data_IF_877938491684
#
_entry.id   IF_877938491684
#
_cell.length_a   1.000
_cell.length_b   1.000
_cell.length_c   1.000
_cell.angle_alpha   90.00
_cell.angle_beta   90.00
_cell.angle_gamma   90.00
#
_symmetry.space_group_name_H-M   'P 1'
#
loop_
_entity.id
_entity.type
_entity.pdbx_description
1 polymer ?
#
# COMPACT_ATOMS: atom_id res chain seq x y z
N UNK A 1 5.86 16.13 -89.05
CA UNK A 1 5.05 16.70 -88.16
C UNK A 1 5.00 16.79 -86.75
N UNK A 2 4.60 17.73 -86.16
CA UNK A 2 4.41 18.02 -84.68
C UNK A 2 6.30 18.43 -84.45
N UNK A 3 5.94 19.82 -83.45
CA UNK A 3 7.29 20.85 -82.67
C UNK A 3 7.43 20.57 -81.79
N UNK A 4 8.37 20.61 -80.78
CA UNK A 4 8.88 20.78 -79.61
C UNK A 4 9.98 21.52 -79.21
N UNK A 5 10.32 22.84 -78.86
CA UNK A 5 10.94 23.40 -78.00
C UNK A 5 12.05 23.32 -77.40
N UNK A 6 13.09 24.43 -77.78
CA UNK A 6 14.08 24.58 -76.22
C UNK A 6 15.14 24.58 -76.50
N UNK A 7 16.20 24.66 -77.63
CA UNK A 7 17.99 24.74 -77.55
C UNK A 7 18.59 25.73 -77.71
N UNK A 8 19.08 25.75 -76.12
CA UNK A 8 20.54 26.37 -76.27
C UNK A 8 21.17 26.93 -76.65
N UNK A 9 21.72 28.01 -75.80
CA UNK A 9 23.28 28.42 -76.20
C UNK A 9 23.69 29.62 -76.79
N UNK A 10 23.76 30.63 -76.38
CA UNK A 10 24.22 32.02 -76.85
C UNK A 10 25.12 32.82 -76.31
N UNK A 11 26.36 33.28 -76.22
CA UNK A 11 27.17 33.53 -75.23
C UNK A 11 27.96 35.31 -75.37
N UNK A 12 28.35 35.78 -74.48
CA UNK A 12 29.35 36.74 -74.22
C UNK A 12 28.54 37.86 -73.22
N UNK A 13 29.73 38.51 -72.51
CA UNK A 13 29.77 39.53 -71.71
C UNK A 13 30.83 38.97 -70.26
N UNK A 14 32.04 39.74 -69.88
CA UNK A 14 32.78 40.56 -69.08
C UNK A 14 33.05 39.18 -68.04
N UNK A 15 34.32 39.44 -67.14
CA UNK A 15 35.33 38.61 -66.24
C UNK A 15 35.32 39.33 -64.92
N UNK A 16 34.95 38.86 -64.29
CA UNK A 16 34.20 39.70 -62.66
C UNK A 16 35.30 38.64 -61.88
N UNK A 17 36.52 38.25 -61.31
CA UNK A 17 37.28 37.66 -60.53
C UNK A 17 36.49 37.82 -59.15
N UNK A 18 36.47 36.65 -59.22
CA UNK A 18 35.63 36.45 -57.28
C UNK A 18 37.13 36.12 -56.90
N UNK A 19 36.73 36.81 -55.79
CA UNK A 19 37.52 37.20 -54.85
C UNK A 19 37.56 35.35 -53.67
N UNK A 20 38.38 35.00 -53.51
CA UNK A 20 38.85 33.85 -52.26
C UNK A 20 39.59 34.56 -51.70
N UNK A 21 37.69 34.58 -50.36
CA UNK A 21 38.72 35.16 -48.66
C UNK A 21 38.85 33.80 -48.05
N UNK A 22 39.69 33.10 -47.87
CA UNK A 22 40.29 32.18 -47.41
C UNK A 22 40.48 33.06 -45.53
N UNK A 23 39.35 32.69 -45.31
CA UNK A 23 38.72 32.96 -43.81
C UNK A 23 38.86 31.59 -42.92
N UNK A 24 39.91 31.20 -42.66
CA UNK A 24 40.22 30.14 -41.70
C UNK A 24 39.09 30.22 -40.53
N UNK A 25 38.47 29.18 -40.99
CA UNK A 25 37.26 28.87 -39.71
C UNK A 25 37.89 28.68 -38.75
N UNK A 26 38.70 29.36 -37.52
CA UNK A 26 39.02 28.95 -35.76
C UNK A 26 37.86 29.05 -35.27
N UNK A 27 37.18 28.07 -34.31
CA UNK A 27 35.86 28.32 -33.97
C UNK A 27 36.51 28.87 -32.42
N UNK A 28 35.85 30.09 -32.01
CA UNK A 28 36.65 30.69 -31.09
C UNK A 28 36.62 30.42 -30.11
N UNK A 29 37.68 29.76 -28.56
CA UNK A 29 37.81 29.30 -27.58
C UNK A 29 36.72 30.09 -27.02
N UNK A 30 36.26 31.13 -26.46
CA UNK A 30 35.63 32.28 -25.93
C UNK A 30 34.06 31.61 -26.34
N UNK A 31 33.83 31.68 -26.98
CA UNK A 31 32.37 31.18 -27.67
C UNK A 31 31.91 29.67 -27.16
N UNK A 32 33.01 28.77 -27.26
CA UNK A 32 32.99 27.16 -26.87
C UNK A 32 32.51 27.68 -25.26
N UNK A 33 33.62 28.15 -24.39
CA UNK A 33 34.08 28.76 -23.35
C UNK A 33 32.21 28.64 -22.69
N UNK A 34 31.62 30.06 -23.21
CA UNK A 34 30.54 30.40 -22.41
C UNK A 34 29.40 29.55 -23.01
N UNK A 35 29.49 28.80 -24.26
CA UNK A 35 28.11 27.99 -24.33
C UNK A 35 28.97 26.49 -23.54
N UNK A 36 29.57 26.38 -23.00
CA UNK A 36 30.10 25.42 -21.80
C UNK A 36 29.73 25.71 -20.42
N UNK A 37 29.73 27.10 -20.24
CA UNK A 37 29.79 28.05 -19.25
C UNK A 37 28.13 27.59 -19.20
N UNK A 38 27.36 28.02 -19.97
CA UNK A 38 26.18 28.53 -20.06
C UNK A 38 25.66 26.90 -19.82
N UNK A 39 25.70 25.60 -20.28
CA UNK A 39 25.26 24.91 -20.31
C UNK A 39 25.51 23.69 -19.24
N UNK A 40 26.45 24.22 -18.29
CA UNK A 40 26.70 23.82 -16.97
C UNK A 40 26.04 24.67 -16.35
N UNK A 41 26.22 25.69 -16.17
CA UNK A 41 25.05 26.28 -15.47
C UNK A 41 23.44 26.24 -15.36
N UNK A 42 22.85 26.33 -16.23
CA UNK A 42 21.72 25.66 -16.82
C UNK A 42 21.57 23.95 -16.46
N UNK A 43 22.38 23.17 -16.98
CA UNK A 43 22.77 22.35 -16.37
C UNK A 43 22.61 22.05 -14.49
N UNK A 44 23.36 22.76 -13.65
CA UNK A 44 23.22 22.99 -12.15
C UNK A 44 21.74 23.36 -11.98
N UNK A 45 21.21 24.77 -12.58
CA UNK A 45 19.81 24.77 -12.46
C UNK A 45 19.16 23.88 -12.65
N UNK A 46 18.77 22.96 -13.45
CA UNK A 46 17.82 21.97 -13.72
C UNK A 46 18.08 20.90 -12.50
N UNK A 47 19.18 20.81 -12.07
CA UNK A 47 19.18 19.82 -11.20
C UNK A 47 18.94 20.06 -9.74
N UNK A 48 19.49 21.28 -9.27
CA UNK A 48 18.54 21.75 -8.46
C UNK A 48 17.29 21.92 -8.47
N UNK A 49 16.88 23.00 -9.64
CA UNK A 49 15.28 22.60 -9.62
C UNK A 49 14.73 21.27 -9.37
N UNK A 50 15.32 19.98 -10.04
CA UNK A 50 14.56 18.41 -9.60
C UNK A 50 14.79 18.26 -7.92
N UNK A 51 16.23 18.74 -7.31
CA UNK A 51 16.20 18.38 -5.80
C UNK A 51 14.91 19.66 -5.40
N UNK A 52 15.15 20.73 -5.24
CA UNK A 52 13.98 21.44 -4.63
C UNK A 52 12.48 20.39 -4.76
N UNK A 53 11.89 20.27 -6.21
CA UNK A 53 11.25 19.16 -6.50
C UNK A 53 10.67 18.01 -5.83
N UNK A 54 11.58 17.34 -5.80
CA UNK A 54 11.82 16.15 -4.52
C UNK A 54 11.62 16.66 -3.62
N UNK A 55 12.52 17.35 -3.13
CA UNK A 55 12.11 18.06 -1.41
C UNK A 55 10.56 18.54 -1.13
N UNK A 56 10.67 19.33 -2.18
CA UNK A 56 8.86 20.08 -2.16
C UNK A 56 8.06 18.89 -1.82
N UNK A 57 8.25 18.18 -2.65
CA UNK A 57 6.97 16.43 -2.82
C UNK A 57 7.42 15.58 -1.25
N UNK A 58 8.55 15.59 -0.96
CA UNK A 58 8.60 14.99 0.51
C UNK A 58 7.72 15.63 1.57
N UNK A 59 8.22 16.95 1.94
CA UNK A 59 7.65 17.71 2.76
C UNK A 59 6.14 17.64 2.39
N UNK A 60 5.36 17.90 1.45
CA UNK A 60 3.73 18.09 1.31
C UNK A 60 3.41 16.64 1.54
N UNK A 61 3.82 15.18 0.91
CA UNK A 61 3.47 14.23 1.93
C UNK A 61 3.54 14.05 3.01
N UNK A 62 4.64 14.43 3.84
CA UNK A 62 4.64 14.61 5.54
C UNK A 62 3.34 15.13 5.67
N UNK A 63 2.82 16.58 5.48
CA UNK A 63 2.31 17.05 5.81
C UNK A 63 0.53 16.53 5.09
N UNK A 64 0.58 15.44 4.29
CA UNK A 64 -0.82 15.13 3.48
C UNK A 64 -0.41 13.82 4.27
N UNK A 65 0.60 12.99 5.10
CA UNK A 65 0.29 11.84 5.14
C UNK A 65 -1.31 12.08 6.23
N UNK A 66 -2.17 11.48 6.15
CA UNK A 66 -4.05 11.51 7.20
C UNK A 66 -3.08 11.14 8.88
N UNK A 67 -2.99 12.41 9.24
CA UNK A 67 -2.21 12.50 10.79
C UNK A 67 -2.80 11.36 11.73
N UNK A 68 -1.65 10.27 12.34
CA UNK A 68 -2.16 8.77 12.85
C UNK A 68 -2.96 9.19 13.92
N UNK A 69 -3.13 10.80 14.40
CA UNK A 69 -3.90 11.12 15.20
C UNK A 69 -5.05 11.25 15.16
N UNK A 70 -6.27 11.55 13.96
CA UNK A 70 -7.36 11.83 13.79
C UNK A 70 -8.04 10.27 13.23
N UNK A 71 -7.75 9.12 12.82
CA UNK A 71 -8.11 8.14 12.71
C UNK A 71 -7.76 7.37 14.27
N UNK A 72 -7.07 7.43 14.91
CA UNK A 72 -6.80 6.94 16.10
C UNK A 72 -7.70 7.26 17.30
N UNK A 73 -8.15 8.81 17.38
CA UNK A 73 -9.18 9.54 17.93
C UNK A 73 -9.94 9.39 17.87
N UNK A 74 -10.68 8.82 16.53
CA UNK A 74 -11.90 8.53 16.36
C UNK A 74 -12.23 7.25 16.74
N UNK A 75 -11.30 6.04 16.46
CA UNK A 75 -11.44 5.10 17.02
C UNK A 75 -11.59 4.67 18.40
N UNK A 76 -10.21 5.59 18.81
CA UNK A 76 -11.00 5.53 20.82
C UNK A 76 -11.86 6.25 21.35
N UNK A 77 -12.41 7.07 20.60
CA UNK A 77 -13.87 7.29 20.93
C UNK A 77 -14.62 6.38 20.72
N UNK A 78 -14.49 6.05 19.85
CA UNK A 78 -15.72 4.65 20.13
C UNK A 78 -15.50 3.89 20.46
N UNK A 79 -14.35 2.89 21.11
CA UNK A 79 -13.82 2.49 21.84
C UNK A 79 -14.51 2.52 23.60
N UNK A 80 -14.47 3.98 23.58
CA UNK A 80 -14.65 4.83 24.98
C UNK A 80 -16.28 4.61 25.10
N UNK A 81 -17.25 4.86 23.81
CA UNK A 81 -18.76 5.08 23.80
C UNK A 81 -18.84 3.62 23.68
N UNK A 82 -18.17 2.69 23.73
CA UNK A 82 -19.01 1.12 23.20
C UNK A 82 -18.31 0.90 24.88
N UNK A 83 -17.74 0.87 25.89
CA UNK A 83 -17.86 0.70 27.56
C UNK A 83 -18.50 1.68 28.05
N UNK A 84 -18.94 2.87 28.06
CA UNK A 84 -20.08 3.82 28.57
C UNK A 84 -21.39 3.38 28.37
N UNK A 85 -21.77 2.64 27.14
CA UNK A 85 -23.20 2.48 26.72
C UNK A 85 -23.79 1.08 28.00
N UNK A 86 -22.78 0.32 29.08
CA UNK A 86 -23.41 -0.42 29.81
C UNK A 86 -23.21 -1.80 29.00
N UNK A 87 -24.25 -2.88 30.38
CA UNK A 87 -24.52 -4.02 29.51
C UNK A 87 -25.47 -4.23 28.99
N UNK A 88 -26.46 -3.63 28.18
CA UNK A 88 -26.97 -3.70 26.98
C UNK A 88 -26.68 -4.19 25.77
N UNK A 89 -26.83 -5.63 25.24
CA UNK A 89 -25.89 -6.50 24.08
C UNK A 89 -26.53 -5.48 22.55
N UNK A 90 -27.50 -5.08 22.82
CA UNK A 90 -28.50 -4.34 21.61
C UNK A 90 -27.84 -3.59 21.35
N UNK A 91 -27.28 -2.30 22.21
CA UNK A 91 -26.70 -1.04 22.06
C UNK A 91 -25.62 -1.33 21.68
N UNK A 92 -24.33 -2.01 22.46
CA UNK A 92 -23.21 -2.36 21.66
C UNK A 92 -23.24 -3.10 20.65
N UNK A 93 -24.12 -3.89 20.33
CA UNK A 93 -24.18 -4.01 18.73
C UNK A 93 -24.41 -3.04 17.73
N UNK A 94 -25.31 -2.26 17.89
CA UNK A 94 -25.63 -1.00 17.17
C UNK A 94 -24.55 0.01 16.98
N UNK A 95 -23.97 -0.03 18.33
CA UNK A 95 -22.64 1.15 18.15
C UNK A 95 -21.87 0.91 17.67
N UNK A 96 -21.36 -0.64 17.80
CA UNK A 96 -19.96 -1.48 17.24
C UNK A 96 -20.61 -1.77 15.67
N UNK A 97 -21.86 -2.00 14.85
CA UNK A 97 -21.57 -2.10 13.70
C UNK A 97 -22.28 -0.76 12.84
N UNK A 98 -23.04 0.39 13.15
CA UNK A 98 -23.34 1.42 13.16
C UNK A 98 -21.86 2.50 12.96
N UNK A 99 -20.82 2.24 13.60
CA UNK A 99 -19.68 3.27 13.36
C UNK A 99 -19.07 2.84 11.68
N UNK A 100 -18.69 1.88 11.66
CA UNK A 100 -17.78 1.47 10.51
C UNK A 100 -18.36 1.54 9.45
N UNK A 101 -20.39 1.04 9.62
CA UNK A 101 -20.80 1.21 8.47
C UNK A 101 -20.95 2.70 7.86
N UNK A 102 -21.44 3.82 8.76
CA UNK A 102 -21.79 4.93 8.43
C UNK A 102 -20.05 5.57 8.11
N UNK A 103 -18.97 5.49 8.55
CA UNK A 103 -18.02 5.81 8.09
C UNK A 103 -17.37 5.13 6.61
N UNK A 104 -17.74 3.64 6.42
CA UNK A 104 -17.57 3.00 5.01
C UNK A 104 -18.23 3.68 3.88
N UNK A 105 -19.78 3.96 4.62
CA UNK A 105 -20.82 4.52 3.32
C UNK A 105 -20.38 5.79 3.01
N UNK A 106 -19.89 6.93 3.90
CA UNK A 106 -19.42 8.05 3.99
C UNK A 106 -18.44 8.16 2.89
N UNK A 107 -17.19 7.18 3.41
CA UNK A 107 -16.04 7.30 2.60
C UNK A 107 -16.49 7.00 0.94
N UNK A 108 -17.34 6.09 0.65
CA UNK A 108 -17.52 5.63 -0.82
C UNK A 108 -18.30 6.92 -1.08
N UNK A 109 -19.49 7.12 -0.73
CA UNK A 109 -20.51 8.15 -1.25
C UNK A 109 -19.26 9.60 -1.63
N UNK A 110 -18.32 10.33 -0.65
CA UNK A 110 -17.47 10.82 -1.30
C UNK A 110 -16.85 10.46 -2.33
N UNK A 111 -16.32 9.45 -2.15
CA UNK A 111 -14.97 9.11 -3.29
C UNK A 111 -15.94 8.62 -4.63
N UNK A 112 -17.28 8.42 -4.53
CA UNK A 112 -17.80 7.91 -5.82
C UNK A 112 -18.56 9.68 -6.52
N UNK A 113 -18.57 10.59 -5.54
CA UNK A 113 -19.32 11.69 -6.12
C UNK A 113 -18.24 12.95 -6.56
N UNK A 114 -17.13 12.46 -6.78
CA UNK A 114 -16.34 13.45 -7.18
C UNK A 114 -15.41 12.17 -7.99
N UNK A 115 -14.98 11.03 -7.91
CA UNK A 115 -14.42 10.32 -9.28
C UNK A 115 -14.69 9.07 -8.99
N UNK A 116 -15.45 7.90 -9.76
CA UNK A 116 -15.74 6.56 -9.74
C UNK A 116 -14.08 6.05 -9.33
N UNK A 117 -12.91 6.86 -10.46
CA UNK A 117 -11.84 5.90 -10.68
C UNK A 117 -10.69 6.06 -9.23
N UNK A 118 -11.63 6.96 -7.92
CA UNK A 118 -10.69 7.28 -6.29
C UNK A 118 -10.67 6.00 -5.93
N UNK A 119 -11.96 4.89 -6.04
CA UNK A 119 -11.77 3.69 -5.14
C UNK A 119 -10.88 2.49 -5.73
N UNK A 120 -10.27 1.80 -4.54
CA UNK A 120 -9.21 1.02 -4.26
C UNK A 120 -8.15 1.39 -4.25
N UNK A 121 -7.29 0.39 -4.64
CA UNK A 121 -5.59 0.92 -3.86
C UNK A 121 -4.16 1.75 -4.91
N UNK A 122 -5.08 1.89 -6.38
CA UNK A 122 -4.27 2.92 -7.14
C UNK A 122 -2.79 2.37 -7.37
N UNK A 123 -2.49 1.27 -7.21
CA UNK A 123 -1.24 0.30 -7.07
C UNK A 123 -1.07 -0.43 -8.44
N UNK A 124 -2.05 -1.09 -8.86
CA UNK A 124 -2.28 -1.49 -10.03
C UNK A 124 -2.38 -0.15 -11.09
N UNK A 125 -2.87 0.68 -11.17
CA UNK A 125 -3.52 1.97 -12.40
C UNK A 125 -1.91 2.15 -12.25
N UNK A 126 -1.18 2.67 -11.33
CA UNK A 126 0.05 3.27 -11.06
C UNK A 126 1.31 2.53 -12.08
N UNK A 127 1.11 0.99 -11.63
CA UNK A 127 2.15 0.33 -12.60
C UNK A 127 1.60 -0.14 -14.08
N UNK A 128 0.45 0.64 -14.31
CA UNK A 128 -0.05 0.52 -15.93
C UNK A 128 0.64 2.01 -16.26
N UNK A 129 0.34 3.19 -15.63
CA UNK A 129 0.91 4.41 -16.59
C UNK A 129 2.43 4.11 -16.45
N UNK A 130 3.09 3.22 -15.39
CA UNK A 130 5.12 3.19 -15.69
C UNK A 130 4.60 2.33 -16.96
N UNK A 131 4.05 1.58 -17.86
CA UNK A 131 4.20 0.76 -18.69
C UNK A 131 4.04 1.74 -19.83
N UNK A 132 3.84 3.09 -19.57
CA UNK A 132 3.38 4.25 -20.83
C UNK A 132 2.39 4.06 -21.05
N UNK A 133 0.88 3.74 -20.79
CA UNK A 133 -0.24 3.93 -20.98
C UNK A 133 -0.61 4.79 -19.86
N UNK A 134 -0.87 6.12 -20.43
CA UNK A 134 -0.96 7.50 -19.18
C UNK A 134 -2.62 7.30 -19.10
N UNK A 135 -3.16 7.04 -17.67
CA UNK A 135 -4.50 7.35 -17.22
C UNK A 135 -4.67 8.40 -16.39
N UNK A 136 -5.58 9.49 -17.23
CA UNK A 136 -5.29 10.92 -17.07
C UNK A 136 -6.06 10.99 -15.83
N UNK A 137 -7.15 10.64 -15.58
CA UNK A 137 -8.63 10.54 -14.26
C UNK A 137 -7.81 10.14 -13.20
N UNK A 138 -6.54 9.39 -13.29
CA UNK A 138 -6.08 8.44 -12.10
C UNK A 138 -5.10 9.73 -11.28
N UNK A 139 -4.67 10.65 -12.38
CA UNK A 139 -3.56 11.42 -11.77
C UNK A 139 -4.58 13.03 -11.68
N UNK A 140 -5.79 12.87 -11.68
CA UNK A 140 -6.22 14.02 -11.14
C UNK A 140 -6.69 14.55 -10.14
N UNK A 141 -6.34 16.22 -9.92
CA UNK A 141 -6.27 16.94 -8.54
C UNK A 141 -7.74 16.59 -7.64
N UNK A 142 -8.57 16.61 -8.76
CA UNK A 142 -10.26 15.98 -8.00
C UNK A 142 -9.91 15.00 -7.42
N UNK A 143 -9.38 13.81 -7.51
CA UNK A 143 -9.13 12.78 -7.12
C UNK A 143 -8.31 12.41 -5.47
N UNK A 144 -7.41 13.70 -5.96
CA UNK A 144 -6.71 13.64 -4.32
C UNK A 144 -7.24 14.26 -3.22
N UNK A 145 -8.61 15.03 -3.37
CA UNK A 145 -9.13 15.58 -2.13
C UNK A 145 -10.20 14.11 -1.81
N UNK A 146 -10.87 13.50 -2.89
CA UNK A 146 -11.88 12.67 -2.81
C UNK A 146 -10.86 11.13 -1.69
N UNK A 147 -9.59 11.05 -2.40
CA UNK A 147 -8.91 9.45 -1.77
C UNK A 147 -8.32 10.19 -0.71
N UNK A 148 -7.97 11.27 -0.37
CA UNK A 148 -7.61 11.40 1.26
C UNK A 148 -8.44 11.65 2.22
N UNK A 149 -9.56 11.93 1.95
CA UNK A 149 -11.12 11.96 3.00
C UNK A 149 -11.36 10.28 2.90
N UNK A 150 -12.12 9.97 2.24
CA UNK A 150 -12.26 8.69 2.31
C UNK A 150 -10.98 7.77 2.82
N UNK A 151 -9.90 7.98 2.61
CA UNK A 151 -8.37 7.39 2.97
C UNK A 151 -8.93 7.26 4.63
N UNK A 152 -9.03 8.64 4.87
CA UNK A 152 -9.31 8.11 6.53
C UNK A 152 -10.27 8.31 7.21
N UNK A 153 -11.26 8.07 6.73
CA UNK A 153 -12.34 7.75 7.23
C UNK A 153 -12.74 6.19 7.02
N UNK A 154 -11.89 5.37 6.21
CA UNK A 154 -11.47 3.66 5.95
C UNK A 154 -10.55 3.64 7.01
N UNK A 155 -9.33 4.29 7.21
CA UNK A 155 -8.69 3.82 8.79
C UNK A 155 -9.54 4.12 9.86
N UNK A 156 -10.06 5.13 10.27
CA UNK A 156 -11.16 5.12 11.31
C UNK A 156 -12.03 4.06 11.21
N UNK A 157 -12.54 3.52 10.20
CA UNK A 157 -13.07 2.43 10.39
C UNK A 157 -12.50 0.72 11.32
N UNK A 158 -11.04 0.98 11.32
CA UNK A 158 -9.92 0.25 11.81
C UNK A 158 -10.16 -1.03 11.22
N UNK A 159 -10.11 -1.85 12.46
CA UNK A 159 -9.93 -3.45 12.47
C UNK A 159 -11.30 -4.53 12.14
N UNK A 160 -12.36 -3.54 12.37
CA UNK A 160 -13.82 -4.46 11.80
C UNK A 160 -13.58 -4.48 10.01
N UNK A 161 -13.33 -3.20 9.31
CA UNK A 161 -12.92 -3.42 7.68
C UNK A 161 -11.58 -4.40 7.47
N UNK A 162 -10.82 -4.02 8.02
CA UNK A 162 -9.23 -4.51 8.45
C UNK A 162 -8.70 -4.30 6.99
N UNK A 163 -8.38 -3.06 7.00
CA UNK A 163 -7.80 -2.82 5.34
C UNK A 163 -6.18 -1.50 6.14
N UNK A 164 -5.70 -1.13 4.99
CA UNK A 164 -4.54 -0.31 5.16
C UNK A 164 -4.07 0.82 4.65
N UNK A 165 -3.40 1.46 4.47
CA UNK A 165 -3.13 2.93 4.06
C UNK A 165 -2.30 3.02 3.03
N UNK A 166 -1.23 1.78 2.95
CA UNK A 166 -0.32 2.11 1.66
C UNK A 166 -0.45 2.30 0.51
N UNK A 167 -1.34 1.58 0.01
CA UNK A 167 -1.73 1.68 -1.65
C UNK A 167 -2.27 3.01 -1.83
N UNK A 168 -3.34 3.50 -1.31
CA UNK A 168 -3.86 4.98 -2.06
C UNK A 168 -3.13 5.76 -1.49
N UNK A 169 -1.99 6.02 -0.27
CA UNK A 169 -0.76 6.86 0.00
C UNK A 169 -0.51 7.19 -1.68
N UNK A 170 0.31 5.83 -1.85
CA UNK A 170 1.32 5.90 -3.31
C UNK A 170 0.70 6.54 -3.94
N UNK A 171 -1.05 6.41 -4.28
CA UNK A 171 -1.52 6.99 -5.44
C UNK A 171 -1.58 8.80 -5.71
N UNK A 172 -1.57 9.01 -3.86
CA UNK A 172 -2.09 10.24 -3.46
C UNK A 172 -0.45 11.47 -3.68
N UNK A 173 0.70 10.48 -3.65
CA UNK A 173 1.97 10.79 -4.05
C UNK A 173 2.41 10.98 -5.74
N UNK A 174 1.83 10.03 -5.97
CA UNK A 174 2.11 10.14 -7.75
C UNK A 174 1.13 11.45 -8.17
N UNK A 175 -0.50 11.29 -8.00
CA UNK A 175 -1.15 12.50 -7.91
C UNK A 175 -0.66 14.11 -7.44
N UNK A 176 -0.20 13.88 -6.48
CA UNK A 176 1.07 15.44 -6.08
C UNK A 176 2.49 15.20 -7.09
N UNK A 177 2.86 14.41 -7.46
CA UNK A 177 4.10 14.27 -8.35
C UNK A 177 3.86 15.05 -9.75
N UNK A 178 2.27 14.21 -10.26
CA UNK A 178 2.29 15.18 -10.93
C UNK A 178 1.02 16.17 -11.26
N UNK A 179 0.61 16.79 -10.46
CA UNK A 179 0.15 18.25 -9.94
C UNK A 179 1.52 18.77 -10.16
N UNK A 180 2.37 19.07 -9.15
CA UNK A 180 3.81 19.77 -9.09
C UNK A 180 4.56 19.83 -10.17
N UNK A 181 4.73 18.46 -11.16
CA UNK A 181 4.46 18.31 -12.75
C UNK A 181 3.82 19.12 -13.73
N UNK A 182 2.49 19.34 -13.50
CA UNK A 182 1.73 19.77 -14.23
C UNK A 182 1.67 21.35 -14.24
N UNK A 183 2.16 21.76 -13.01
CA UNK A 183 2.13 23.59 -12.62
C UNK A 183 4.20 23.45 -12.96
N UNK A 184 4.77 22.98 -14.03
CA UNK A 184 5.37 22.83 -15.19
C UNK A 184 4.59 23.42 -16.44
N UNK A 185 3.53 23.03 -16.59
CA UNK A 185 2.49 22.49 -18.12
C UNK A 185 1.06 21.72 -18.05
N UNK A 186 0.21 22.83 -18.17
CA UNK A 186 -1.30 22.62 -17.81
C UNK A 186 -1.78 22.00 -19.36
N UNK A 187 -2.87 21.41 -19.28
CA UNK A 187 -4.21 20.70 -18.17
C UNK A 187 -5.37 20.26 -19.03
N UNK A 188 -5.95 19.39 -18.78
CA UNK A 188 -7.52 19.35 -18.28
C UNK A 188 -8.22 18.10 -18.09
N UNK A 189 -9.53 17.06 -18.63
CA UNK A 189 -10.40 16.72 -17.22
C UNK A 189 -11.23 15.49 -17.55
N UNK A 190 -11.91 14.76 -17.10
CA UNK A 190 -13.07 14.10 -16.89
C UNK A 190 -13.27 12.86 -17.70
N UNK A 191 -14.25 11.91 -16.72
CA UNK A 191 -15.67 11.89 -15.80
C UNK A 191 -15.99 10.34 -14.85
N UNK A 192 -17.06 9.93 -15.58
CA UNK A 192 -17.87 9.14 -14.35
C UNK A 192 -18.00 7.11 -14.56
N UNK A 193 -18.50 6.85 -13.30
CA UNK A 193 -20.02 5.61 -13.16
C UNK A 193 -20.05 5.32 -12.16
N UNK A 194 -20.88 4.96 -11.01
CA UNK A 194 -21.22 4.67 -9.51
C UNK A 194 -21.56 3.11 -9.45
N UNK A 195 -21.94 2.55 -8.30
CA UNK A 195 -22.62 1.94 -7.36
C UNK A 195 -22.13 1.70 -6.09
N UNK A 196 -22.93 2.30 -4.88
CA UNK A 196 -22.84 2.52 -3.49
C UNK A 196 -23.29 1.63 -2.35
N UNK A 197 -24.22 0.51 -2.88
CA UNK A 197 -24.95 -0.45 -2.39
C UNK A 197 -24.12 -1.59 -1.73
N UNK A 198 -23.36 -1.84 -2.71
CA UNK A 198 -22.48 -3.12 -2.39
C UNK A 198 -21.88 -2.71 -1.22
N UNK A 199 -21.12 -1.92 -0.80
CA UNK A 199 -20.40 -1.40 -0.11
C UNK A 199 -20.89 -1.66 1.24
N UNK A 200 -22.09 -0.61 1.36
CA UNK A 200 -22.87 -0.72 2.62
C UNK A 200 -23.16 -2.17 2.93
N UNK A 201 -23.59 -3.14 2.39
CA UNK A 201 -23.75 -4.49 2.84
C UNK A 201 -22.30 -5.04 3.03
N UNK A 202 -21.69 -5.20 2.18
CA UNK A 202 -20.21 -5.90 2.72
C UNK A 202 -19.49 -5.32 3.88
N UNK A 203 -19.57 -4.32 4.23
CA UNK A 203 -19.10 -4.14 5.36
C UNK A 203 -20.04 -3.79 6.50
N UNK A 204 -21.15 -4.43 6.28
CA UNK A 204 -22.27 -4.63 7.31
C UNK A 204 -22.19 -5.97 8.06
N UNK A 205 -21.79 -7.01 6.63
CA UNK A 205 -21.34 -8.26 6.88
C UNK A 205 -19.90 -8.49 7.80
N UNK A 206 -19.30 -7.48 7.63
CA UNK A 206 -17.59 -7.96 7.76
C UNK A 206 -17.73 -6.84 9.65
N UNK A 207 -18.75 -6.27 9.96
CA UNK A 207 -18.82 -5.54 10.79
C UNK A 207 -19.55 -6.13 11.93
N UNK A 208 -20.91 -6.90 11.84
CA UNK A 208 -21.44 -7.92 12.10
C UNK A 208 -20.96 -9.16 12.60
N UNK A 209 -19.74 -9.38 11.82
CA UNK A 209 -18.57 -11.10 12.01
C UNK A 209 -17.50 -10.25 13.26
N UNK A 210 -17.00 -9.32 12.90
CA UNK A 210 -15.80 -8.78 14.10
C UNK A 210 -16.51 -7.98 15.25
N UNK A 211 -18.19 -8.27 15.49
CA UNK A 211 -18.64 -8.12 16.79
C UNK A 211 -18.14 -8.71 18.11
N UNK A 212 -17.66 -8.06 19.08
CA UNK A 212 -16.40 -8.66 19.84
C UNK A 212 -17.44 -9.62 21.22
N UNK A 213 -18.72 -9.35 21.43
CA UNK A 213 -19.39 -10.51 21.78
C UNK A 213 -19.96 -11.97 21.27
N UNK A 214 -19.61 -11.50 19.79
CA UNK A 214 -20.00 -13.09 19.13
C UNK A 214 -19.07 -13.42 18.67
N UNK A 215 -18.58 -13.86 17.29
CA UNK A 215 -17.33 -14.39 16.46
C UNK A 215 -15.89 -13.58 16.91
N UNK A 216 -15.97 -12.16 17.37
CA UNK A 216 -14.67 -11.17 17.72
C UNK A 216 -13.78 -11.49 18.88
N UNK A 217 -14.68 -12.03 19.34
CA UNK A 217 -14.10 -12.90 21.17
C UNK A 217 -12.90 -13.86 20.42
N UNK A 218 -13.09 -14.90 19.12
CA UNK A 218 -12.08 -15.34 18.77
C UNK A 218 -10.78 -14.85 17.96
N UNK A 219 -12.04 -13.35 17.66
CA UNK A 219 -10.52 -12.85 16.65
C UNK A 219 -9.80 -11.58 17.22
N UNK A 220 -10.13 -11.81 18.77
CA UNK A 220 -8.98 -10.43 19.16
C UNK A 220 -9.52 -8.85 18.62
N UNK A 221 -10.81 -9.46 18.41
CA UNK A 221 -11.60 -8.02 17.66
C UNK A 221 -11.27 -6.27 17.64
N UNK A 222 -11.32 -6.38 19.51
CA UNK A 222 -10.88 -5.23 19.82
C UNK A 222 -9.75 -4.34 19.35
N UNK A 223 -8.72 -5.10 18.82
CA UNK A 223 -7.18 -4.43 19.08
C UNK A 223 -7.22 -3.58 17.72
N UNK A 224 -7.04 -2.46 17.24
CA UNK A 224 -6.03 -1.93 16.07
C UNK A 224 -5.43 -2.27 15.34
N UNK A 225 -4.99 -1.64 13.80
CA UNK A 225 -4.04 -2.60 13.46
C UNK A 225 -2.53 -2.72 13.85
N UNK A 226 -2.67 -1.42 14.74
CA UNK A 226 -1.53 -1.43 15.25
C UNK A 226 -1.45 -2.07 16.18
N UNK A 227 -2.01 -2.14 17.27
CA UNK A 227 -2.15 -3.18 18.45
C UNK A 227 -2.03 -4.56 18.28
N UNK A 228 -2.45 -5.41 17.06
CA UNK A 228 -2.57 -6.13 16.52
C UNK A 228 -1.13 -6.93 16.14
N UNK A 229 -0.41 -5.79 15.59
CA UNK A 229 1.33 -5.85 15.03
C UNK A 229 2.34 -6.20 16.47
N UNK A 230 1.66 -5.18 17.19
CA UNK A 230 2.28 -4.93 18.63
C UNK A 230 2.06 -6.63 19.54
N UNK A 231 0.96 -6.96 19.29
CA UNK A 231 0.96 -8.12 19.99
C UNK A 231 0.95 -9.23 19.42
N UNK A 232 1.33 -9.53 18.32
CA UNK A 232 1.71 -10.86 17.38
C UNK A 232 3.48 -10.93 17.52
N UNK A 233 3.98 -9.68 17.46
CA UNK A 233 5.29 -9.30 17.58
C UNK A 233 5.99 -9.36 19.41
N UNK A 234 5.38 -9.87 20.28
CA UNK A 234 5.69 -9.77 21.86
C UNK A 234 6.59 -10.92 21.80
N UNK A 235 7.77 -10.41 22.04
CA UNK A 235 8.64 -11.79 22.61
C UNK A 235 8.44 -12.64 23.49
N UNK A 236 7.12 -12.38 24.15
CA UNK A 236 7.33 -13.49 25.46
C UNK A 236 6.34 -14.41 24.72
N UNK A 237 6.60 -15.48 25.26
CA UNK A 237 5.91 -17.39 24.96
C UNK A 237 4.14 -16.70 25.43
N UNK A 238 3.47 -17.25 24.93
CA UNK A 238 1.55 -17.03 25.35
C UNK A 238 1.57 -18.51 26.36
N UNK A 239 2.42 -19.59 25.80
CA UNK A 239 2.14 -21.04 26.51
C UNK A 239 3.01 -20.70 28.05
N UNK A 240 3.95 -19.68 28.38
CA UNK A 240 4.23 -19.83 29.80
C UNK A 240 3.33 -18.40 30.32
N UNK A 241 3.19 -17.78 29.89
CA UNK A 241 2.16 -16.24 30.49
C UNK A 241 0.81 -16.83 30.87
N UNK A 242 0.52 -17.65 30.10
CA UNK A 242 -0.77 -18.29 30.42
C UNK A 242 -0.93 -19.51 31.55
N UNK A 243 0.30 -19.91 31.96
CA UNK A 243 0.54 -20.80 33.23
C UNK A 243 0.21 -19.65 34.06
N UNK A 244 1.06 -18.41 34.33
CA UNK A 244 1.82 -17.86 35.23
C UNK A 244 0.12 -16.41 35.40
N UNK A 245 -0.70 -16.41 34.70
CA UNK A 245 -1.65 -15.34 34.76
C UNK A 245 -3.04 -15.71 34.91
N UNK A 246 -3.78 -15.33 35.87
CA UNK A 246 -5.19 -15.55 35.70
C UNK A 246 -6.26 -15.36 34.63
N UNK A 247 -6.61 -16.18 33.85
CA UNK A 247 -7.60 -15.83 32.25
C UNK A 247 -8.59 -14.43 33.09
N UNK A 248 -8.50 -13.46 31.66
CA UNK A 248 -9.31 -12.55 31.57
C UNK A 248 -8.94 -10.75 31.94
N UNK A 249 -7.94 -10.69 32.17
CA UNK A 249 -7.25 -9.46 32.50
C UNK A 249 -7.46 -8.73 31.26
N UNK A 250 -8.28 -7.66 31.48
CA UNK A 250 -8.21 -6.17 30.45
C UNK A 250 -7.09 -6.03 29.37
N UNK A 251 -7.75 -6.31 28.31
CA UNK A 251 -6.13 -5.65 27.11
C UNK A 251 -5.90 -4.52 27.12
N UNK A 252 -4.68 -3.84 28.25
CA UNK A 252 -4.22 -2.92 27.91
C UNK A 252 -3.02 -2.18 27.40
N UNK A 253 -2.10 -1.27 27.69
CA UNK A 253 -0.97 -0.99 26.79
C UNK A 253 -0.09 -2.21 27.35
N UNK A 254 0.19 -2.78 27.75
CA UNK A 254 1.23 -3.86 28.15
C UNK A 254 0.99 -5.07 27.72
N UNK A 255 -0.23 -5.60 28.26
CA UNK A 255 -0.85 -6.91 28.02
C UNK A 255 -1.69 -7.24 26.57
N UNK A 256 -1.82 -6.62 25.56
CA UNK A 256 -2.11 -7.08 24.18
C UNK A 256 -2.38 -8.77 24.01
N UNK A 257 -1.77 -9.09 24.47
CA UNK A 257 -1.69 -10.78 24.44
C UNK A 257 -3.27 -11.25 25.12
N UNK A 258 -3.62 -10.79 26.07
CA UNK A 258 -4.82 -11.34 26.94
C UNK A 258 -5.82 -11.61 25.73
N UNK A 259 -5.64 -10.35 24.63
CA UNK A 259 -7.13 -10.48 23.81
C UNK A 259 -6.98 -11.84 22.54
N UNK A 260 -6.49 -12.35 22.74
CA UNK A 260 -5.91 -13.59 22.33
C UNK A 260 -6.87 -14.52 23.26
N UNK A 261 -6.41 -14.69 24.70
CA UNK A 261 -6.69 -15.80 25.42
C UNK A 261 -8.56 -16.06 25.46
N UNK A 262 -8.93 -16.67 25.48
CA UNK A 262 -10.62 -17.33 25.92
C UNK A 262 -10.12 -18.40 27.10
N UNK A 263 -11.50 -17.93 27.66
CA UNK A 263 -11.34 -19.02 29.30
C UNK A 263 -11.55 -20.59 28.65
N UNK A 264 -12.62 -20.83 27.49
CA UNK A 264 -13.17 -22.29 27.30
C UNK A 264 -11.96 -22.21 25.84
N UNK A 265 -10.95 -21.71 25.11
CA UNK A 265 -10.58 -22.14 23.73
C UNK A 265 -8.62 -21.45 24.07
N UNK A 266 -7.83 -22.87 23.53
CA UNK A 266 -6.60 -22.37 23.91
C UNK A 266 -6.20 -21.12 22.70
N UNK A 267 -5.07 -20.05 23.23
CA UNK A 267 -4.85 -19.11 22.25
C UNK A 267 -4.25 -20.06 20.97
N UNK A 268 -3.82 -20.86 20.69
CA UNK A 268 -3.81 -21.71 19.58
C UNK A 268 -4.96 -21.97 18.72
N UNK A 269 -6.27 -22.10 19.43
CA UNK A 269 -7.82 -22.17 18.91
C UNK A 269 -8.27 -20.69 18.36
N UNK A 270 -8.00 -19.57 19.43
CA UNK A 270 -7.82 -18.18 18.85
C UNK A 270 -7.34 -17.92 17.59
N UNK A 271 -5.79 -18.35 17.74
CA UNK A 271 -5.07 -18.08 16.33
C UNK A 271 -5.48 -18.36 15.27
N UNK A 272 -5.50 -19.52 15.20
CA UNK A 272 -6.41 -20.62 13.95
C UNK A 272 -7.57 -19.99 13.56
N UNK A 273 -8.83 -19.76 14.37
CA UNK A 273 -9.95 -19.34 13.84
C UNK A 273 -10.01 -17.69 13.62
N UNK A 274 -8.87 -16.74 13.96
CA UNK A 274 -8.27 -15.75 13.30
C UNK A 274 -8.04 -15.82 11.46
N UNK A 275 -7.23 -16.70 12.07
CA UNK A 275 -6.48 -17.02 10.60
C UNK A 275 -7.92 -17.70 9.39
N UNK A 276 -8.63 -18.35 9.76
CA UNK A 276 -9.36 -19.38 8.94
C UNK A 276 -10.62 -17.88 8.83
N UNK A 277 -10.84 -16.75 9.49
CA UNK A 277 -12.08 -15.93 9.51
C UNK A 277 -11.25 -14.78 8.67
N UNK A 278 -10.41 -14.16 9.00
CA UNK A 278 -9.57 -13.14 8.34
C UNK A 278 -9.19 -13.19 7.02
N UNK A 279 -9.19 -14.87 6.47
CA UNK A 279 -8.74 -14.97 5.07
C UNK A 279 -10.13 -14.78 4.15
N UNK A 280 -10.56 -15.01 4.27
CA UNK A 280 -11.90 -15.00 3.68
C UNK A 280 -12.55 -13.61 4.01
N UNK A 281 -12.37 -13.21 5.28
CA UNK A 281 -13.00 -11.65 5.39
C UNK A 281 -12.33 -10.76 4.65
N UNK A 282 -10.94 -10.91 4.56
CA UNK A 282 -9.79 -10.01 3.90
C UNK A 282 -10.21 -9.98 2.09
N UNK A 283 -10.29 -11.52 1.28
CA UNK A 283 -11.41 -11.35 0.16
C UNK A 283 -11.99 -10.47 -0.15
N UNK A 284 -12.87 -10.60 0.82
CA UNK A 284 -14.28 -9.28 0.79
C UNK A 284 -13.97 -8.13 0.79
N UNK A 285 -13.45 -8.14 1.82
CA UNK A 285 -12.66 -6.56 2.00
C UNK A 285 -12.32 -5.41 1.03
N UNK A 286 -11.47 -6.82 0.62
CA UNK A 286 -10.35 -6.53 -1.09
C UNK A 286 -11.60 -5.78 -1.82
N UNK A 287 -12.90 -6.63 -2.35
CA UNK A 287 -13.25 -5.98 -3.00
C UNK A 287 -14.19 -4.79 -2.56
N UNK A 288 -14.38 -4.00 -1.80
CA UNK A 288 -14.95 -2.93 -1.49
C UNK A 288 -14.33 -1.77 -2.32
N UNK A 289 -15.52 -1.04 -2.80
CA UNK A 289 -14.70 0.27 -3.67
C UNK A 289 -14.66 1.01 -2.59
N UNK A 290 -13.70 0.96 -1.39
CA UNK A 290 -13.28 2.26 -0.82
C UNK A 290 -11.63 2.27 -1.08
N UNK A 291 -11.27 3.65 -0.91
CA UNK A 291 -9.93 3.69 -1.04
C UNK A 291 -8.69 3.08 -0.04
N UNK A 292 -8.64 1.97 0.14
CA UNK A 292 -7.90 1.38 0.78
C UNK A 292 -6.57 0.57 0.21
N UNK A 293 -5.74 0.23 1.03
CA UNK A 293 -4.49 -0.74 0.87
C UNK A 293 -4.19 -1.82 0.99
N UNK A 294 -4.39 -2.82 0.40
CA UNK A 294 -4.56 -4.25 1.00
C UNK A 294 -2.76 -4.77 1.45
N UNK A 295 -2.05 -4.14 1.52
CA UNK A 295 -0.61 -4.80 2.17
C UNK A 295 -0.65 -4.77 3.51
N UNK A 296 -1.15 -4.06 4.61
CA UNK A 296 -0.97 -4.14 5.97
C UNK A 296 -2.33 -5.15 6.41
N UNK A 297 -2.81 -5.96 5.88
CA UNK A 297 -3.72 -6.56 6.11
C UNK A 297 -3.39 -8.04 5.94
N UNK A 298 -2.28 -8.49 4.46
CA UNK A 298 -1.43 -10.08 4.34
C UNK A 298 -0.41 -9.47 5.01
N UNK A 299 -0.06 -8.42 5.43
CA UNK A 299 1.09 -8.21 6.67
C UNK A 299 0.82 -8.87 7.64
N UNK A 300 -0.32 -8.15 8.70
CA UNK A 300 -0.82 -9.04 10.00
C UNK A 300 -0.93 -10.82 9.70
N UNK A 301 -1.94 -10.58 8.57
CA UNK A 301 -1.87 -12.18 8.92
C UNK A 301 -0.70 -12.94 8.05
N UNK A 302 0.32 -12.94 7.51
CA UNK A 302 1.70 -13.28 7.65
C UNK A 302 2.30 -12.91 8.97
N UNK A 303 1.88 -12.14 9.65
CA UNK A 303 2.31 -12.10 11.36
C UNK A 303 1.41 -13.41 11.64
N UNK A 304 0.36 -13.45 11.78
CA UNK A 304 -0.53 -14.32 12.74
C UNK A 304 0.03 -15.80 12.33
N UNK A 305 0.11 -16.21 11.19
CA UNK A 305 0.64 -17.22 10.35
C UNK A 305 2.47 -17.79 11.13
N UNK A 306 3.02 -17.07 11.06
CA UNK A 306 4.73 -16.59 11.80
C UNK A 306 4.75 -16.68 13.71
N UNK A 307 3.40 -16.59 14.06
CA UNK A 307 2.81 -16.62 15.25
C UNK A 307 2.69 -17.84 15.78
N UNK A 308 1.85 -18.33 15.40
CA UNK A 308 1.38 -19.47 14.98
C UNK A 308 2.48 -20.82 15.46
N UNK A 309 3.15 -20.70 14.45
CA UNK A 309 4.89 -21.56 13.70
C UNK A 309 5.77 -21.03 14.99
N UNK A 310 5.59 -19.80 15.67
CA UNK A 310 6.59 -19.87 16.60
C UNK A 310 6.60 -20.25 17.97
N UNK A 311 5.05 -20.38 18.91
CA UNK A 311 4.53 -20.77 19.06
C UNK A 311 4.33 -22.75 19.10
N UNK A 312 4.14 -23.10 18.33
CA UNK A 312 4.56 -24.29 18.02
C UNK A 312 5.58 -24.77 18.41
N UNK A 313 6.82 -24.17 17.58
CA UNK A 313 8.25 -24.65 18.07
C UNK A 313 8.40 -24.10 19.38
N UNK A 314 8.06 -23.24 20.08
CA UNK A 314 8.54 -22.92 21.65
C UNK A 314 7.60 -24.04 22.35
N UNK A 315 6.15 -24.70 21.94
CA UNK A 315 5.68 -26.16 22.65
C UNK A 315 6.87 -27.43 22.34
N UNK A 316 7.36 -27.60 21.06
CA UNK A 316 7.95 -28.59 21.01
C UNK A 316 9.52 -28.20 21.72
N UNK A 317 9.89 -27.54 21.91
CA UNK A 317 11.46 -27.47 22.44
C UNK A 317 11.44 -26.13 23.70
N UNK A 318 10.88 -26.75 24.67
CA UNK A 318 10.79 -26.35 25.68
C UNK A 318 12.08 -24.92 26.08
N UNK A 319 13.14 -26.10 26.07
CA UNK A 319 14.68 -25.71 26.57
C UNK A 319 15.05 -24.86 25.39
N UNK A 320 14.53 -24.50 24.57
CA UNK A 320 15.66 -24.07 23.40
C UNK A 320 15.85 -24.78 22.31
N UNK A 321 16.29 -24.87 21.19
CA UNK A 321 16.72 -25.34 20.14
C UNK A 321 18.18 -25.76 20.43
N UNK A 322 18.93 -24.86 21.56
CA UNK A 322 20.32 -25.36 22.21
C UNK A 322 19.75 -24.65 23.30
N UNK A 323 20.29 -25.55 24.44
CA UNK A 323 20.29 -25.07 25.72
C UNK A 323 20.88 -23.89 26.00
N UNK A 324 19.40 -23.22 26.76
CA UNK A 324 19.77 -22.11 27.01
C UNK A 324 19.90 -20.75 26.31
N UNK A 325 18.85 -20.95 25.14
CA UNK A 325 18.39 -20.53 24.00
C UNK A 325 17.06 -20.40 23.82
N UNK A 326 16.17 -19.57 24.60
CA UNK A 326 14.77 -20.12 24.13
C UNK A 326 14.03 -19.93 23.47
N UNK A 327 13.12 -20.05 22.56
CA UNK A 327 12.48 -19.79 21.14
C UNK A 327 11.88 -18.82 21.32
N UNK A 328 11.77 -17.93 20.81
CA UNK A 328 11.39 -16.40 20.56
C UNK A 328 9.91 -16.01 19.32
N UNK A 329 8.77 -16.39 19.88
CA UNK A 329 8.29 -16.62 19.03
C UNK A 329 7.55 -15.34 18.14
N UNK A 330 7.84 -14.05 18.92
CA UNK A 330 8.07 -12.53 17.87
C UNK A 330 8.57 -12.77 16.61
N UNK A 331 10.23 -13.48 16.51
CA UNK A 331 10.85 -13.48 15.23
C UNK A 331 10.03 -14.40 14.40
N UNK A 332 9.45 -15.91 14.83
CA UNK A 332 8.94 -16.19 13.82
C UNK A 332 7.57 -15.78 13.57
N UNK A 333 6.48 -14.90 13.92
CA UNK A 333 5.84 -13.47 13.47
C UNK A 333 6.11 -12.81 12.92
N UNK A 334 7.74 -12.14 12.67
CA UNK A 334 8.31 -11.40 11.42
C UNK A 334 8.41 -11.69 10.93
N UNK A 335 9.59 -12.95 10.58
CA UNK A 335 9.28 -13.76 9.13
C UNK A 335 8.27 -14.14 8.52
N UNK A 336 6.98 -14.69 9.66
CA UNK A 336 6.03 -15.12 8.36
C UNK A 336 5.12 -13.51 8.03
N UNK A 337 5.03 -12.71 8.44
CA UNK A 337 5.06 -11.28 8.04
C UNK A 337 5.79 -11.18 6.75
N UNK A 338 7.07 -10.81 6.96
CA UNK A 338 7.49 -11.06 5.89
C UNK A 338 7.24 -11.46 4.55
N UNK A 339 7.66 -12.85 4.61
CA UNK A 339 7.15 -13.97 3.93
C UNK A 339 5.98 -14.13 2.98
N UNK A 340 4.86 -14.05 4.04
CA UNK A 340 3.31 -14.27 3.23
C UNK A 340 3.08 -13.01 2.26
N UNK A 341 3.23 -11.74 2.94
CA UNK A 341 3.36 -10.17 2.72
C UNK A 341 3.89 -10.35 1.35
N UNK A 342 5.39 -10.83 1.19
CA UNK A 342 6.95 -11.31 -0.09
C UNK A 342 6.03 -12.07 -1.17
N UNK A 343 5.54 -13.02 -0.70
CA UNK A 343 5.14 -13.75 -1.33
C UNK A 343 3.33 -13.38 -1.94
N UNK A 344 2.40 -12.88 -1.73
CA UNK A 344 1.62 -12.23 -1.96
C UNK A 344 1.65 -10.88 -2.90
N UNK A 345 2.47 -10.21 -3.20
CA UNK A 345 3.12 -8.77 -4.04
C UNK A 345 3.78 -9.48 -5.22
N UNK A 346 4.82 -10.88 -4.65
CA UNK A 346 5.98 -11.21 -5.13
C UNK A 346 6.93 -10.13 -5.47
N UNK A 347 7.45 -9.64 -4.06
CA UNK A 347 8.66 -8.91 -4.02
C UNK A 347 9.73 -9.26 -2.51
N UNK A 348 10.99 -9.06 -2.80
CA UNK A 348 11.60 -9.27 -1.92
C UNK A 348 11.76 -8.21 -0.49
N UNK A 349 11.55 -7.25 -0.69
CA UNK A 349 11.85 -5.77 0.02
C UNK A 349 10.70 -6.23 1.05
N UNK A 350 9.68 -7.03 1.04
CA UNK A 350 9.14 -6.91 2.50
C UNK A 350 10.23 -7.29 3.94
N UNK A 351 11.49 -7.96 3.26
CA UNK A 351 11.75 -8.26 4.20
C UNK A 351 12.94 -7.29 5.10
N UNK A 352 13.25 -6.47 4.38
CA UNK A 352 14.00 -5.41 4.41
C UNK A 352 13.37 -4.59 5.32
N UNK A 353 11.33 -4.09 4.74
CA UNK A 353 10.77 -3.83 5.55
C UNK A 353 10.58 -3.48 7.11
N UNK A 354 10.08 -5.28 6.88
CA UNK A 354 10.19 -6.08 7.96
C UNK A 354 11.07 -5.58 9.25
N UNK A 355 12.64 -5.77 8.76
CA UNK A 355 13.79 -5.41 9.40
C UNK A 355 13.62 -4.45 9.76
N UNK A 356 13.41 -3.15 9.44
CA UNK A 356 13.63 -1.73 9.55
C UNK A 356 12.41 -1.19 10.27
N UNK A 357 11.26 -1.92 9.95
CA UNK A 357 10.27 -1.38 11.18
C UNK A 357 10.32 -2.14 12.06
N UNK A 358 10.88 -3.14 12.57
CA UNK A 358 11.84 -3.55 14.10
C UNK A 358 12.85 -3.49 14.58
N UNK A 359 14.09 -2.63 13.78
CA UNK A 359 15.32 -2.24 13.96
C UNK A 359 16.21 -3.35 13.84
N UNK A 360 15.63 -4.47 14.11
CA UNK A 360 16.96 -5.36 14.97
C UNK A 360 17.27 -6.74 13.58
N UNK A 361 18.28 -6.07 12.27
CA UNK A 361 18.82 -6.20 11.39
C UNK A 361 19.45 -7.59 11.65
N UNK A 362 19.61 -8.02 12.79
CA UNK A 362 20.48 -9.13 13.10
C UNK A 362 19.85 -10.86 12.54
N UNK A 363 18.33 -10.83 12.20
CA UNK A 363 17.31 -11.93 11.70
C UNK A 363 17.00 -11.25 10.25
N UNK A 364 17.93 -10.57 9.33
CA UNK A 364 17.54 -10.07 7.69
C UNK A 364 18.08 -11.42 7.25
N UNK A 365 18.86 -12.24 8.02
CA UNK A 365 19.31 -13.33 6.46
C UNK A 365 18.19 -14.70 6.68
N UNK A 366 17.93 -15.13 7.67
CA UNK A 366 16.86 -15.91 8.02
C UNK A 366 15.76 -15.73 7.48
N UNK A 367 15.10 -13.72 8.16
CA UNK A 367 13.91 -13.87 6.71
C UNK A 367 13.58 -13.69 6.13
N UNK A 368 14.89 -13.12 5.04
CA UNK A 368 15.34 -12.70 3.52
C UNK A 368 14.77 -14.81 3.18
N UNK A 369 15.60 -15.20 3.87
CA UNK A 369 15.67 -16.41 2.96
C UNK A 369 13.95 -17.43 2.89
N UNK A 370 13.23 -16.88 4.33
CA UNK A 370 12.05 -17.35 3.99
C UNK A 370 11.42 -16.62 3.21
N UNK A 371 11.19 -14.82 2.97
CA UNK A 371 10.89 -14.47 1.76
C UNK A 371 11.16 -14.98 0.19
N UNK A 372 12.69 -15.38 -0.02
CA UNK A 372 12.30 -16.07 -0.94
C UNK A 372 12.09 -17.28 -1.24
N UNK A 373 12.04 -18.21 -0.46
CA UNK A 373 11.21 -19.34 -0.30
C UNK A 373 10.02 -19.38 -0.88
N UNK A 374 9.13 -18.72 0.15
CA UNK A 374 7.83 -18.19 -0.10
C UNK A 374 7.56 -17.54 -1.26
N UNK A 375 8.61 -16.49 -2.21
CA UNK A 375 8.13 -16.13 -3.16
C UNK A 375 8.84 -16.94 -4.53
N UNK A 376 9.68 -17.83 -4.10
CA UNK A 376 9.97 -18.90 -5.87
C UNK A 376 8.67 -19.70 -5.43
N UNK A 377 7.88 -20.31 -4.52
CA UNK A 377 6.84 -20.92 -4.64
C UNK A 377 5.62 -20.33 -5.24
N UNK A 378 5.21 -18.87 -4.63
CA UNK A 378 4.21 -18.25 -4.95
C UNK A 378 4.12 -18.06 -6.56
N UNK A 379 5.66 -17.14 -6.99
CA UNK A 379 5.74 -16.99 -8.41
C UNK A 379 5.83 -18.41 -9.31
N UNK A 380 5.72 -19.63 -9.04
CA UNK A 380 5.93 -20.48 -9.55
C UNK A 380 4.19 -20.67 -9.79
N UNK A 381 3.26 -20.53 -8.79
CA UNK A 381 1.79 -21.18 -8.88
C UNK A 381 0.77 -19.81 -9.37
N UNK A 382 0.93 -18.70 -9.32
CA UNK A 382 0.20 -18.01 -9.42
C UNK A 382 0.63 -16.40 -9.97
N UNK A 383 -0.14 -15.27 -10.54
CA UNK A 383 0.23 -14.26 -10.69
C UNK A 383 0.55 -13.34 -8.89
N UNK A 384 1.28 -12.10 -8.64
CA UNK A 384 1.23 -11.28 -7.74
C UNK A 384 -0.25 -10.81 -7.60
N UNK A 385 -0.32 -10.55 -6.19
CA UNK A 385 -1.57 -9.49 -6.25
C UNK A 385 -2.10 -8.33 -6.92
N UNK A 386 -0.96 -7.51 -7.16
CA UNK A 386 -1.49 -6.52 -8.17
C UNK A 386 -1.25 -6.70 -9.84
N UNK A 387 -0.80 -7.59 -9.80
CA UNK A 387 -1.52 -8.60 -11.41
C UNK A 387 -2.48 -9.07 -11.54
N UNK A 388 -2.95 -9.70 -10.36
CA UNK A 388 -4.24 -10.30 -10.74
C UNK A 388 -5.12 -9.11 -10.75
N UNK A 389 -5.26 -7.71 -9.77
CA UNK A 389 -6.16 -6.99 -9.72
C UNK A 389 -5.86 -6.32 -11.45
N UNK A 390 -4.76 -5.87 -11.72
CA UNK A 390 -4.27 -5.85 -13.31
C UNK A 390 -5.90 -6.73 -14.22
N UNK A 391 -5.63 -7.72 -14.34
CA UNK A 391 -5.89 -8.73 -15.43
C UNK A 391 -7.49 -8.62 -15.13
N UNK A 392 -8.68 -8.22 -13.44
CA UNK A 392 -9.52 -8.22 -13.21
C UNK A 392 -9.93 -7.27 -13.39
N UNK A 393 -9.22 -5.82 -13.34
CA UNK A 393 -9.86 -4.60 -14.00
C UNK A 393 -9.71 -4.39 -15.04
N UNK A 394 -9.06 -5.41 -16.21
CA UNK A 394 -8.85 -5.13 -17.56
C UNK A 394 -7.91 -4.20 -18.30
N UNK A 395 -6.77 -3.75 -17.20
CA UNK A 395 -6.30 -1.98 -17.21
C UNK A 395 -5.22 -2.74 -18.72
N UNK A 396 -4.84 -2.00 -19.47
CA UNK A 396 -4.18 -1.63 -21.10
C UNK A 396 -2.79 -2.04 -20.07
N UNK A 397 -2.42 -3.13 -19.68
CA UNK A 397 -1.03 -3.16 -19.27
C UNK A 397 -0.23 -4.23 -20.06
N UNK A 398 0.96 -4.19 -20.91
CA UNK A 398 2.13 -4.31 -22.14
C UNK A 398 2.66 -5.61 -21.90
N UNK A 399 3.60 -5.59 -20.38
CA UNK A 399 4.25 -6.81 -19.96
C UNK A 399 3.17 -8.03 -19.99
N UNK A 400 4.22 -9.13 -20.03
CA UNK A 400 3.23 -10.57 -20.33
C UNK A 400 2.93 -11.08 -18.50
N UNK A 401 1.90 -10.86 -18.27
CA UNK A 401 1.39 -11.19 -16.84
C UNK A 401 0.88 -13.39 -17.12
N UNK A 402 1.56 -13.32 -15.86
CA UNK A 402 1.25 -15.13 -15.33
C UNK A 402 -0.35 -15.87 -15.55
N UNK A 403 -0.77 -15.92 -16.51
CA UNK A 403 -2.80 -16.28 -16.04
C UNK A 403 -2.40 -17.64 -16.83
N UNK A 404 -3.65 -17.97 -15.69
CA UNK A 404 -3.74 -19.74 -15.48
C UNK A 404 -4.12 -19.87 -17.21
N UNK A 405 -4.78 -19.20 -17.92
CA UNK A 405 -5.50 -19.28 -19.34
C UNK A 405 -4.63 -18.99 -20.44
N UNK A 406 -3.44 -18.69 -20.42
CA UNK A 406 -2.63 -18.93 -21.81
C UNK A 406 -1.69 -20.09 -21.38
N UNK A 407 -1.88 -21.32 -21.04
CA UNK A 407 -1.29 -23.23 -21.61
C UNK A 407 -2.20 -23.97 -21.67
#
# INVERSE_FOLDING_TARGET
>A
RGAGLGLRAGAAGSPSRVLLWEKSWRPCPKARRRLQGERHRSGLLRVGEDWYFLCALGVLMAMISPSPLLPAASFLAHRWLYQEIGDYPVLKYLSWTMYPVALAAFSTGFSQSITPHSAGSGVPELQTILTGVMLEDYLSIKNFGAKVVGLTCTLACGSTVFLGKVGPYVHISAMLAAYLGKMRTSVTKEYEVSKPVYTVLVVLLLASITFPPSLGQFMASQLTMKEYLVSLFDNRTWGELARGAPPGGPAGPGHLWHAWCHPSVSFFGTLAFFLLMKFWMLILATTLPLPAGYFMPIFVYGAALGRLAGETVAALFPEGITTGHPVVPGGYALAGAAAFSGAVTHSVSTALLACEATGHLAWALPITAAVLAANAVAQKWQPSFYAGTIIVKRLPYLPPIRSRHMA
#
